data_IF_733668505515
#
_entry.id   IF_733668505515
#
_cell.length_a   1.000
_cell.length_b   1.000
_cell.length_c   1.000
_cell.angle_alpha   90.00
_cell.angle_beta   90.00
_cell.angle_gamma   90.00
#
_symmetry.space_group_name_H-M   'P 1'
#
loop_
_entity.id
_entity.type
_entity.pdbx_description
1 polymer ?
#
# COMPACT_ATOMS: atom_id res chain seq x y z
N UNK A 1 -22.56 -6.93 -15.87
CA UNK A 1 -21.83 -7.93 -16.14
C UNK A 1 -20.49 -8.56 -15.19
N UNK A 2 -21.45 -9.83 -14.75
CA UNK A 2 -19.98 -10.85 -13.55
C UNK A 2 -18.75 -10.61 -13.37
N UNK A 3 -18.22 -9.94 -12.07
CA UNK A 3 -16.57 -9.46 -12.82
C UNK A 3 -15.98 -10.71 -12.99
N UNK A 4 -14.91 -10.82 -13.82
CA UNK A 4 -13.47 -11.78 -13.92
C UNK A 4 -13.55 -12.46 -12.94
N UNK A 5 -13.29 -13.60 -12.50
CA UNK A 5 -12.46 -14.41 -11.83
C UNK A 5 -10.87 -15.04 -12.50
N UNK A 6 -9.58 -13.93 -11.90
CA UNK A 6 -8.56 -13.78 -11.84
C UNK A 6 -7.40 -14.50 -11.10
N UNK A 7 -6.27 -15.03 -11.51
CA UNK A 7 -5.75 -15.84 -10.82
C UNK A 7 -5.97 -16.98 -9.83
N UNK A 8 -5.72 -17.82 -8.50
CA UNK A 8 -6.18 -18.60 -8.00
C UNK A 8 -6.57 -17.75 -6.68
N UNK A 9 -7.74 -17.51 -6.15
CA UNK A 9 -8.05 -16.40 -5.04
C UNK A 9 -8.68 -17.83 -4.10
N UNK A 10 -8.15 -17.04 -2.81
CA UNK A 10 -8.50 -17.35 -1.18
C UNK A 10 -7.71 -18.71 -1.31
N UNK A 11 -6.13 -18.96 -1.66
CA UNK A 11 -4.95 -20.04 -1.48
C UNK A 11 -4.04 -19.71 -0.19
N UNK A 12 -4.37 -20.67 0.16
CA UNK A 12 -2.97 -20.31 1.49
C UNK A 12 -1.39 -20.91 0.79
N UNK A 13 -0.49 -20.39 1.24
CA UNK A 13 1.04 -20.84 1.36
C UNK A 13 1.30 -22.14 1.55
N UNK A 14 0.72 -22.47 2.99
CA UNK A 14 1.17 -23.41 3.63
C UNK A 14 2.70 -23.79 4.19
N UNK A 15 3.60 -22.95 3.44
CA UNK A 15 5.00 -22.94 3.97
C UNK A 15 5.37 -21.39 4.46
N UNK A 16 6.36 -21.16 5.06
CA UNK A 16 6.88 -19.96 5.35
C UNK A 16 7.57 -19.70 3.85
N UNK A 17 6.94 -18.20 4.09
CA UNK A 17 7.94 -17.47 2.75
C UNK A 17 9.52 -17.91 2.67
N UNK A 18 9.80 -17.97 1.66
CA UNK A 18 11.36 -18.21 1.36
C UNK A 18 12.60 -16.98 1.88
N UNK A 19 13.29 -17.25 2.28
CA UNK A 19 14.35 -16.33 2.05
C UNK A 19 14.88 -15.67 1.17
N UNK A 20 14.63 -15.55 0.10
CA UNK A 20 15.14 -15.48 -1.46
C UNK A 20 13.98 -14.45 -1.37
N UNK A 21 12.83 -15.06 -1.33
CA UNK A 21 11.73 -13.69 -1.61
C UNK A 21 12.41 -12.72 -0.85
N UNK A 22 12.16 -12.73 0.59
CA UNK A 22 12.70 -11.75 1.70
C UNK A 22 13.37 -10.41 1.30
N UNK A 23 14.50 -11.27 0.44
CA UNK A 23 15.22 -10.34 -0.13
C UNK A 23 15.19 -9.83 -1.20
N UNK A 24 14.26 -10.43 -2.29
CA UNK A 24 13.68 -9.42 -3.35
C UNK A 24 12.89 -8.20 -2.31
N UNK A 25 12.00 -8.17 -1.57
CA UNK A 25 11.42 -7.33 -0.91
C UNK A 25 12.29 -6.49 -0.49
N UNK A 26 13.13 -6.60 0.15
CA UNK A 26 14.36 -5.56 0.73
C UNK A 26 14.68 -4.77 -0.76
N UNK A 27 15.01 -5.50 -1.62
CA UNK A 27 15.86 -5.00 -3.02
C UNK A 27 14.19 -3.76 -3.41
N UNK A 28 13.54 -4.48 -3.79
CA UNK A 28 11.91 -3.65 -3.96
C UNK A 28 11.90 -2.44 -3.09
N UNK A 29 11.78 -2.56 -2.27
CA UNK A 29 11.72 -1.33 -1.26
C UNK A 29 12.96 -0.57 -1.29
N UNK A 30 14.07 -1.15 -0.92
CA UNK A 30 15.47 -0.09 -1.34
C UNK A 30 15.66 0.40 -2.63
N UNK A 31 14.88 -0.06 -3.90
CA UNK A 31 14.56 0.77 -5.37
C UNK A 31 13.61 1.48 -5.12
N UNK A 32 12.62 1.36 -4.70
CA UNK A 32 11.51 2.00 -4.32
C UNK A 32 11.39 3.63 -4.01
N UNK A 33 12.15 3.15 -2.64
CA UNK A 33 12.79 4.51 -1.89
C UNK A 33 13.45 4.84 -2.52
N UNK A 34 14.73 4.82 -3.47
CA UNK A 34 15.41 5.11 -4.51
C UNK A 34 14.90 5.92 -5.18
N UNK A 35 13.84 5.52 -6.29
CA UNK A 35 12.85 5.85 -7.23
C UNK A 35 12.23 7.40 -6.53
N UNK A 36 11.69 6.84 -5.46
CA UNK A 36 10.81 8.05 -4.97
C UNK A 36 12.08 9.26 -4.40
N UNK A 37 12.83 9.65 -3.74
CA UNK A 37 13.94 10.25 -3.75
C UNK A 37 14.33 10.76 -4.83
N UNK A 38 14.64 10.30 -5.96
CA UNK A 38 15.00 10.34 -7.19
C UNK A 38 13.88 11.55 -8.04
N UNK A 39 12.55 10.73 -7.64
CA UNK A 39 11.68 11.96 -8.17
C UNK A 39 11.14 12.83 -7.46
N UNK A 40 11.55 13.45 -6.50
CA UNK A 40 11.38 14.51 -5.65
C UNK A 40 12.74 15.52 -5.73
N UNK A 41 13.63 14.81 -5.83
CA UNK A 41 14.60 15.75 -5.87
C UNK A 41 15.66 16.05 -7.11
N UNK A 42 15.68 14.79 -8.02
CA UNK A 42 16.89 14.90 -8.26
C UNK A 42 16.15 15.46 -10.28
N UNK A 43 16.59 16.28 -11.46
CA UNK A 43 16.40 16.47 -12.23
C UNK A 43 17.38 15.91 -13.75
N UNK A 44 18.34 15.61 -13.15
CA UNK A 44 19.49 15.14 -14.01
C UNK A 44 20.36 13.97 -13.21
N UNK A 45 21.31 12.91 -13.59
CA UNK A 45 22.14 11.99 -13.08
C UNK A 45 21.55 11.71 -12.08
N UNK A 46 20.38 10.51 -12.57
CA UNK A 46 19.96 9.66 -11.76
C UNK A 46 20.63 8.74 -11.43
N UNK A 47 21.98 8.36 -11.17
CA UNK A 47 22.54 6.88 -10.78
C UNK A 47 23.46 7.43 -10.25
N UNK A 48 23.95 8.96 -9.15
CA UNK A 48 24.51 9.77 -8.95
C UNK A 48 25.99 9.61 -9.66
N UNK A 49 26.72 9.29 -10.99
CA UNK A 49 27.56 9.41 -11.76
C UNK A 49 28.65 11.00 -11.19
N UNK A 50 29.93 9.87 -11.61
CA UNK A 50 31.27 11.28 -10.91
C UNK A 50 30.62 13.02 -11.48
N UNK A 51 30.97 13.28 -10.68
CA UNK A 51 30.57 14.97 -10.93
C UNK A 51 29.07 15.10 -10.13
N UNK A 52 28.27 14.30 -9.71
CA UNK A 52 27.17 14.53 -8.73
C UNK A 52 27.29 15.97 -8.17
N UNK A 53 26.22 16.77 -8.22
CA UNK A 53 26.23 17.89 -7.46
C UNK A 53 25.04 18.65 -7.27
N UNK A 54 25.11 19.74 -7.18
CA UNK A 54 23.61 20.25 -6.55
C UNK A 54 23.21 20.77 -7.88
N UNK A 55 23.73 20.94 -8.79
CA UNK A 55 23.27 20.86 -10.07
C UNK A 55 22.05 20.45 -10.56
N UNK A 56 22.43 18.95 -10.14
CA UNK A 56 21.70 17.65 -10.82
C UNK A 56 20.33 17.71 -9.62
N UNK A 57 19.79 18.74 -8.78
CA UNK A 57 18.97 18.46 -8.14
C UNK A 57 17.71 19.88 -8.50
N UNK A 58 16.92 19.34 -8.23
CA UNK A 58 15.77 20.34 -8.99
C UNK A 58 15.31 21.71 -7.90
N UNK A 59 15.19 22.64 -8.44
CA UNK A 59 14.91 24.04 -8.34
C UNK A 59 14.08 24.31 -7.21
N UNK A 60 12.92 23.54 -7.15
CA UNK A 60 11.66 23.38 -6.19
C UNK A 60 11.22 21.73 -5.61
N UNK A 61 11.33 21.85 -4.70
CA UNK A 61 11.14 20.29 -4.19
C UNK A 61 9.60 20.30 -3.61
N UNK A 62 9.24 19.23 -4.59
CA UNK A 62 7.44 19.27 -4.81
C UNK A 62 7.44 17.97 -4.53
N UNK A 63 6.62 17.59 -3.81
CA UNK A 63 6.40 16.36 -3.23
C UNK A 63 6.73 15.68 -1.77
N UNK A 64 6.29 14.69 -1.49
CA UNK A 64 6.22 13.99 0.13
C UNK A 64 6.65 12.89 0.13
N UNK A 65 7.58 13.32 0.90
CA UNK A 65 8.46 11.78 1.26
C UNK A 65 8.10 10.94 2.53
N UNK A 66 7.09 11.99 3.46
CA UNK A 66 7.03 11.30 4.85
C UNK A 66 6.14 10.10 4.86
N UNK A 67 5.33 9.28 3.69
CA UNK A 67 4.21 8.55 3.58
C UNK A 67 4.77 7.76 2.99
N UNK A 68 5.65 7.81 2.33
CA UNK A 68 6.47 7.06 0.81
C UNK A 68 7.41 5.62 1.41
N UNK A 69 7.80 5.68 2.15
CA UNK A 69 8.73 4.62 2.65
C UNK A 69 7.87 3.41 3.58
N UNK A 70 6.86 3.44 4.00
CA UNK A 70 6.35 3.09 4.72
C UNK A 70 5.33 2.12 3.67
N UNK A 71 4.89 3.11 2.58
CA UNK A 71 3.90 2.66 1.27
C UNK A 71 4.69 1.95 0.72
N UNK A 72 6.04 2.12 -0.08
CA UNK A 72 6.87 1.19 -0.51
C UNK A 72 7.01 0.20 -0.15
N UNK A 73 7.25 -0.20 1.32
CA UNK A 73 7.30 -1.11 2.38
C UNK A 73 6.14 -2.24 1.64
N UNK A 74 4.95 -1.79 2.03
CA UNK A 74 3.52 -2.15 1.94
C UNK A 74 3.59 -2.83 0.34
N UNK A 75 3.50 -2.27 -0.19
CA UNK A 75 3.75 -2.40 -2.03
C UNK A 75 4.48 -3.81 -2.17
N UNK A 76 5.78 -3.59 -1.68
CA UNK A 76 6.76 -4.62 -2.04
C UNK A 76 6.41 -5.97 -1.44
N UNK A 77 5.76 -5.97 -0.28
CA UNK A 77 4.92 -7.27 0.68
C UNK A 77 3.82 -7.74 0.14
N UNK A 78 2.63 -6.94 -0.85
CA UNK A 78 1.79 -7.04 -1.36
C UNK A 78 2.14 -7.83 -2.59
N UNK A 79 3.35 -7.02 -3.38
CA UNK A 79 3.73 -7.70 -4.79
C UNK A 79 3.60 -9.18 -4.54
N UNK A 80 4.80 -9.72 -3.50
CA UNK A 80 5.12 -10.81 -2.79
C UNK A 80 4.36 -11.62 -2.71
N UNK A 81 3.30 -11.36 -1.70
CA UNK A 81 1.71 -12.14 -1.69
C UNK A 81 0.92 -12.51 -2.93
N UNK A 82 0.63 -11.17 -3.96
CA UNK A 82 0.72 -11.46 -5.22
C UNK A 82 0.71 -12.82 -5.94
N UNK A 83 2.54 -12.67 -5.58
CA UNK A 83 3.31 -13.54 -6.97
C UNK A 83 3.07 -14.97 -6.10
N UNK A 84 3.27 -14.95 -4.93
CA UNK A 84 2.57 -16.37 -4.48
C UNK A 84 1.64 -16.96 -3.99
N UNK A 85 0.44 -16.33 -4.27
CA UNK A 85 -0.61 -16.74 -4.22
C UNK A 85 -1.06 -16.74 -5.50
N UNK A 86 -1.48 -16.11 -6.50
CA UNK A 86 -1.65 -15.70 -7.56
C UNK A 86 -3.11 -14.80 -7.19
N UNK A 87 -2.97 -14.72 -6.28
CA UNK A 87 -4.13 -13.85 -5.80
C UNK A 87 -4.60 -12.33 -6.47
N UNK A 88 -5.89 -12.28 -7.26
CA UNK A 88 -6.33 -11.33 -7.89
C UNK A 88 -6.06 -9.97 -7.05
N UNK A 89 -5.67 -8.88 -6.95
CA UNK A 89 -5.41 -7.75 -6.04
C UNK A 89 -5.61 -6.45 -6.44
N UNK A 90 -6.39 -5.55 -5.80
CA UNK A 90 -6.06 -3.69 -6.02
C UNK A 90 -5.86 -3.28 -4.69
N UNK A 91 -5.02 -2.27 -5.58
CA UNK A 91 -3.91 -1.25 -3.88
C UNK A 91 -4.38 0.08 -3.77
N UNK A 92 -5.30 0.48 -2.92
CA UNK A 92 -5.92 1.27 -2.33
C UNK A 92 -4.88 2.87 -1.96
N UNK A 93 -4.17 3.73 -2.31
CA UNK A 93 -3.22 4.68 -1.58
C UNK A 93 -4.02 6.02 -1.66
N UNK A 94 -4.70 5.42 -0.05
CA UNK A 94 -5.08 6.36 1.34
C UNK A 94 -4.23 7.81 1.24
N UNK A 95 -3.42 7.55 1.60
CA UNK A 95 -2.05 8.52 1.87
C UNK A 95 -1.79 9.18 0.12
N UNK A 96 -2.84 9.06 -0.81
CA UNK A 96 -2.46 9.61 -1.93
C UNK A 96 -1.66 10.62 -2.70
N UNK A 97 -1.40 11.62 -1.81
CA UNK A 97 0.03 12.66 -1.37
C UNK A 97 1.37 11.51 -1.72
N UNK A 98 1.28 10.66 -1.65
CA UNK A 98 2.80 9.40 -1.67
C UNK A 98 2.89 9.01 -2.98
N UNK A 99 2.42 9.84 -3.83
CA UNK A 99 2.24 9.75 -5.77
C UNK A 99 4.38 9.10 -6.29
N UNK A 100 4.92 9.28 -5.73
CA UNK A 100 6.18 8.84 -5.77
C UNK A 100 6.40 7.19 -5.70
N UNK A 101 5.43 6.82 -4.75
CA UNK A 101 5.54 5.27 -4.59
C UNK A 101 4.93 4.27 -5.48
N UNK A 102 3.51 4.53 -6.00
CA UNK A 102 2.69 4.46 -7.37
C UNK A 102 3.48 4.32 -8.57
N UNK A 103 4.28 5.24 -8.77
CA UNK A 103 4.76 5.71 -9.87
C UNK A 103 6.03 4.40 -9.98
N UNK A 104 6.91 4.59 -8.99
CA UNK A 104 8.10 3.79 -8.55
C UNK A 104 7.61 2.30 -8.72
N UNK A 105 6.79 1.85 -7.43
CA UNK A 105 5.71 0.64 -8.31
C UNK A 105 5.80 0.75 -9.78
N UNK A 106 5.15 1.18 -10.34
CA UNK A 106 4.85 1.02 -12.22
C UNK A 106 5.55 0.67 -12.87
N UNK A 107 7.04 1.66 -12.11
CA UNK A 107 7.87 1.01 -13.23
C UNK A 107 8.82 0.22 -12.57
N UNK A 108 8.69 -0.68 -11.84
CA UNK A 108 9.25 -1.95 -11.66
C UNK A 108 8.48 -2.65 -11.85
N UNK A 109 7.38 -2.98 -12.37
CA UNK A 109 6.61 -4.20 -12.80
C UNK A 109 6.45 -3.87 -14.21
N UNK A 110 6.98 -3.06 -14.57
CA UNK A 110 6.75 -2.49 -16.19
C UNK A 110 6.06 -1.93 -16.87
N UNK A 111 4.98 -1.79 -15.99
CA UNK A 111 3.58 -1.18 -16.90
C UNK A 111 3.54 0.14 -17.32
N UNK A 112 4.70 1.52 -16.14
CA UNK A 112 4.33 2.42 -16.69
C UNK A 112 5.45 2.93 -18.13
N UNK A 113 5.93 2.05 -18.30
CA UNK A 113 6.62 2.06 -19.89
C UNK A 113 5.36 1.28 -20.90
N UNK A 114 4.93 0.51 -20.94
CA UNK A 114 3.85 0.53 -21.64
C UNK A 114 2.80 1.39 -22.12
N UNK A 115 2.46 2.48 -21.59
CA UNK A 115 1.65 3.46 -21.23
C UNK A 115 2.87 4.51 -21.73
N UNK A 116 3.91 4.72 -21.16
CA UNK A 116 5.07 5.82 -21.58
C UNK A 116 6.18 5.27 -22.12
N UNK A 117 6.32 4.68 -23.26
CA UNK A 117 7.17 4.56 -24.06
C UNK A 117 8.07 4.91 -24.25
N UNK A 118 8.15 6.47 -23.90
CA UNK A 118 9.65 7.12 -24.05
C UNK A 118 10.00 7.47 -22.58
N UNK A 119 9.53 6.82 -21.58
CA UNK A 119 10.58 6.09 -20.43
C UNK A 119 11.42 4.79 -20.58
N UNK A 120 12.38 4.34 -21.48
CA UNK A 120 13.45 3.53 -21.59
C UNK A 120 13.73 3.26 -20.26
N UNK A 121 13.94 1.87 -20.60
CA UNK A 121 15.15 0.88 -19.59
C UNK A 121 16.52 1.28 -19.13
N UNK A 122 16.77 2.48 -19.65
CA UNK A 122 18.37 2.95 -19.12
C UNK A 122 18.19 4.15 -18.43
N UNK A 123 19.39 4.53 -18.23
CA UNK A 123 19.81 5.75 -17.34
C UNK A 123 18.98 6.90 -18.08
N UNK A 124 18.72 7.18 -19.55
CA UNK A 124 17.90 8.20 -20.01
C UNK A 124 16.32 8.32 -19.74
N UNK A 125 15.84 7.28 -19.52
CA UNK A 125 14.25 7.01 -19.08
C UNK A 125 14.71 7.21 -17.94
N UNK A 126 15.10 7.04 -16.75
CA UNK A 126 15.45 7.49 -15.39
C UNK A 126 15.86 8.46 -15.35
N UNK A 127 16.26 9.22 -15.52
CA UNK A 127 16.08 10.55 -15.51
C UNK A 127 15.31 11.75 -15.85
N UNK A 128 14.28 11.21 -17.07
CA UNK A 128 13.01 11.73 -17.70
C UNK A 128 12.24 11.36 -16.37
N UNK A 129 12.33 9.98 -15.89
CA UNK A 129 11.12 9.46 -15.04
C UNK A 129 11.49 10.53 -13.64
N UNK A 130 12.40 11.32 -13.03
CA UNK A 130 12.95 11.29 -11.95
C UNK A 130 12.29 13.02 -12.38
N UNK A 131 13.04 13.12 -13.15
CA UNK A 131 12.93 15.24 -13.76
C UNK A 131 11.13 15.02 -13.79
N UNK A 132 10.30 14.47 -14.91
CA UNK A 132 9.03 14.89 -14.68
C UNK A 132 7.80 15.01 -13.76
N UNK A 133 8.52 14.22 -12.36
CA UNK A 133 7.71 13.86 -10.98
C UNK A 133 7.28 15.58 -10.63
N UNK A 134 6.25 16.07 -10.29
CA UNK A 134 5.63 17.45 -10.11
C UNK A 134 6.53 19.03 -11.01
N UNK A 135 6.63 18.35 -12.09
CA UNK A 135 7.43 19.25 -13.20
C UNK A 135 6.85 20.28 -13.87
N UNK A 136 6.77 21.33 -14.49
CA UNK A 136 5.85 21.74 -15.63
C UNK A 136 6.40 20.94 -16.32
N UNK A 137 4.91 20.56 -17.44
CA UNK A 137 4.61 19.77 -18.58
C UNK A 137 4.82 18.05 -18.11
N UNK A 138 5.45 18.13 -16.70
CA UNK A 138 5.56 16.36 -16.19
C UNK A 138 4.19 16.02 -15.62
N UNK A 139 4.41 14.87 -14.69
CA UNK A 139 3.22 14.28 -14.16
C UNK A 139 2.74 15.04 -12.70
N UNK A 140 1.54 14.48 -11.91
CA UNK A 140 0.93 15.24 -10.45
C UNK A 140 1.88 14.28 -9.47
N UNK A 141 1.71 14.99 -8.38
CA UNK A 141 2.35 14.71 -6.92
C UNK A 141 1.53 13.82 -6.41
N UNK A 142 0.50 13.21 -6.94
CA UNK A 142 -0.75 12.54 -5.95
C UNK A 142 -0.24 10.73 -7.08
N UNK A 143 -1.48 9.93 -6.41
CA UNK A 143 -1.62 8.94 -7.30
C UNK A 143 -2.68 9.08 -8.25
N UNK A 144 -2.17 9.88 -8.81
CA UNK A 144 -3.02 10.63 -10.36
C UNK A 144 -3.68 9.42 -11.41
N UNK A 145 -4.47 9.37 -11.92
CA UNK A 145 -5.42 8.39 -12.61
C UNK A 145 -4.48 8.13 -13.85
N UNK A 146 -3.52 9.25 -14.20
CA UNK A 146 -2.36 8.57 -15.19
C UNK A 146 -1.31 7.36 -14.98
N UNK A 147 -1.45 7.10 -13.72
CA UNK A 147 -0.26 6.02 -12.87
C UNK A 147 -0.92 4.85 -13.00
N UNK A 148 -0.83 3.69 -13.76
CA UNK A 148 -1.44 2.41 -13.83
C UNK A 148 -1.56 2.24 -12.20
N UNK A 149 -2.66 1.03 -11.98
CA UNK A 149 -3.02 0.37 -11.14
C UNK A 149 -4.06 1.48 -9.81
N UNK A 150 -4.10 2.60 -10.61
CA UNK A 150 -4.91 3.60 -9.32
C UNK A 150 -6.32 3.50 -10.57
N UNK A 151 -7.45 3.50 -9.22
CA UNK A 151 -8.38 3.61 -9.08
C UNK A 151 -8.57 4.65 -7.98
N UNK A 152 -7.78 5.11 -7.37
CA UNK A 152 -7.82 6.02 -6.03
C UNK A 152 -7.04 7.10 -5.58
N UNK A 153 -7.16 8.18 -6.20
CA UNK A 153 -5.76 8.98 -6.17
C UNK A 153 -5.33 9.92 -4.89
N UNK A 154 -6.58 9.64 -3.72
CA UNK A 154 -5.72 9.95 -2.51
C UNK A 154 -5.45 11.25 -2.35
N UNK A 155 -5.97 12.02 -3.04
CA UNK A 155 -5.61 14.05 -2.82
C UNK A 155 -6.56 14.02 -2.10
N UNK A 156 -8.19 14.46 -2.45
CA UNK A 156 -9.26 14.77 -1.12
C UNK A 156 -9.04 13.59 0.04
N UNK A 157 -8.60 13.46 0.76
CA UNK A 157 -8.87 12.15 1.75
C UNK A 157 -10.06 12.13 2.53
N UNK A 158 -10.18 10.62 3.05
CA UNK A 158 -11.62 10.32 3.26
C UNK A 158 -11.94 9.11 2.62
N UNK A 159 -11.89 9.34 1.42
CA UNK A 159 -12.80 7.59 0.32
C UNK A 159 -12.13 6.91 0.35
N UNK A 160 -11.05 6.35 1.18
CA UNK A 160 -10.52 5.26 0.61
C UNK A 160 -11.14 3.81 0.87
N UNK A 161 -11.44 3.54 2.16
CA UNK A 161 -12.49 2.45 2.38
C UNK A 161 -13.75 2.32 1.56
N UNK A 162 -14.46 3.38 1.16
CA UNK A 162 -15.79 3.37 0.54
C UNK A 162 -15.45 2.76 -1.13
N UNK A 163 -14.03 3.12 -1.25
CA UNK A 163 -13.81 2.82 -2.84
C UNK A 163 -13.10 1.40 -2.52
N UNK A 164 -12.85 0.82 -1.11
CA UNK A 164 -12.26 -0.67 -1.40
C UNK A 164 -13.21 -1.17 -1.27
N UNK A 165 -14.22 -1.12 -0.66
CA UNK A 165 -15.68 -1.86 -0.10
C UNK A 165 -16.41 -1.78 -1.37
N UNK A 166 -16.26 -0.67 -2.32
CA UNK A 166 -17.17 -0.62 -3.70
C UNK A 166 -16.45 -1.06 -4.94
N UNK A 167 -15.22 -1.49 -4.82
CA UNK A 167 -14.79 -2.57 -5.74
C UNK A 167 -14.39 -4.03 -5.39
N UNK A 168 -15.05 -4.46 -4.44
CA UNK A 168 -15.04 -6.07 -3.56
C UNK A 168 -16.56 -5.97 -3.92
N UNK A 169 -17.63 -5.29 -3.86
CA UNK A 169 -18.67 -5.80 -4.26
C UNK A 169 -19.06 -6.18 -5.78
N UNK A 170 -19.90 -7.60 -5.57
CA UNK A 170 -20.15 -8.22 -6.92
C UNK A 170 -18.94 -8.78 -7.63
N UNK A 171 -17.76 -8.93 -6.80
CA UNK A 171 -16.60 -9.51 -7.08
C UNK A 171 -15.76 -9.93 -6.15
N UNK A 172 -16.07 -11.79 -6.09
CA UNK A 172 -15.69 -12.70 -5.25
C UNK A 172 -14.89 -13.11 -4.85
N UNK A 173 -13.80 -12.37 -5.83
CA UNK A 173 -12.23 -12.85 -5.99
C UNK A 173 -11.44 -11.97 -6.00
N UNK A 174 -12.08 -10.92 -5.84
CA UNK A 174 -11.14 -9.53 -5.37
C UNK A 174 -10.68 -9.50 -3.99
N UNK A 175 -9.01 -9.29 -3.38
CA UNK A 175 -8.34 -8.30 -2.44
C UNK A 175 -8.48 -6.68 -2.60
N UNK A 176 -9.35 -5.89 -1.90
CA UNK A 176 -8.89 -4.54 -1.92
C UNK A 176 -7.75 -4.22 -0.98
N UNK A 177 -6.41 -4.29 -1.25
CA UNK A 177 -5.73 -3.81 -0.11
C UNK A 177 -6.10 -2.26 0.56
N UNK A 178 -6.50 -2.09 1.50
CA UNK A 178 -6.87 -0.31 1.42
C UNK A 178 -5.92 0.29 2.52
N UNK A 179 -4.40 1.25 2.41
CA UNK A 179 -3.77 1.70 3.30
C UNK A 179 -4.39 3.05 3.64
N UNK A 180 -4.67 3.34 4.96
CA UNK A 180 -5.54 4.26 5.31
C UNK A 180 -4.20 5.16 5.78
N UNK A 181 -4.59 6.55 5.41
CA UNK A 181 -3.86 7.33 6.37
C UNK A 181 -4.05 7.52 7.71
N UNK A 182 -3.52 7.22 9.03
CA UNK A 182 -3.87 7.78 10.14
C UNK A 182 -4.82 9.43 10.70
N UNK A 183 -3.99 9.83 9.61
CA UNK A 183 -4.67 11.48 9.58
C UNK A 183 -5.54 11.60 8.82
N UNK A 184 -5.83 10.54 7.98
CA UNK A 184 -7.36 10.53 7.15
C UNK A 184 -7.86 10.01 7.76
N UNK A 185 -7.80 9.33 8.46
CA UNK A 185 -8.75 8.36 10.05
C UNK A 185 -9.82 9.41 10.56
N UNK A 186 -9.05 10.58 10.44
CA UNK A 186 -9.87 11.79 11.23
C UNK A 186 -11.25 12.33 10.87
N UNK A 187 -10.85 12.12 9.48
CA UNK A 187 -11.77 12.20 8.89
C UNK A 187 -13.26 11.63 8.66
N UNK A 188 -14.27 12.28 9.01
CA UNK A 188 -15.89 11.96 9.06
C UNK A 188 -15.92 10.97 7.77
N UNK A 189 -15.61 11.21 6.34
CA UNK A 189 -16.09 9.67 5.98
C UNK A 189 -15.47 8.77 5.90
N UNK A 190 -13.93 8.79 6.31
CA UNK A 190 -13.22 7.42 6.64
C UNK A 190 -13.93 6.92 8.30
N UNK A 191 -13.77 7.88 9.09
CA UNK A 191 -14.74 7.10 10.12
C UNK A 191 -15.55 6.48 10.35
N UNK A 192 -16.42 6.89 9.20
CA UNK A 192 -17.85 6.34 9.05
C UNK A 192 -17.78 4.67 8.16
N UNK A 193 -16.77 4.60 7.20
CA UNK A 193 -16.32 3.27 5.88
C UNK A 193 -16.23 2.46 6.58
N UNK A 194 -15.49 2.79 8.19
CA UNK A 194 -15.47 1.48 8.91
C UNK A 194 -16.49 0.42 9.30
N UNK A 195 -17.81 1.11 9.13
CA UNK A 195 -18.37 0.24 9.30
C UNK A 195 -19.20 -0.53 7.99
N UNK A 196 -18.61 -0.53 6.92
CA UNK A 196 -18.82 -0.82 5.47
C UNK A 196 -18.91 -2.53 5.82
N UNK A 197 -18.00 -3.33 6.29
CA UNK A 197 -17.79 -4.66 6.33
C UNK A 197 -19.70 -5.12 7.32
N UNK A 198 -20.42 -4.20 7.44
CA UNK A 198 -21.64 -5.14 7.85
C UNK A 198 -22.73 -5.03 6.73
N UNK A 199 -22.44 -4.17 5.03
CA UNK A 199 -23.32 -4.72 4.06
C UNK A 199 -22.39 -5.53 2.94
N UNK A 200 -21.64 -6.17 3.51
CA UNK A 200 -20.78 -6.99 2.47
C UNK A 200 -21.13 -8.47 2.75
N UNK A 201 -21.24 -9.54 1.83
CA UNK A 201 -21.95 -11.10 1.87
C UNK A 201 -19.91 -11.11 1.53
N UNK A 202 -19.47 -12.29 2.55
CA UNK A 202 -18.30 -12.22 2.02
C UNK A 202 -18.00 -14.14 1.10
N UNK A 203 -19.26 -14.40 0.71
CA UNK A 203 -19.37 -15.28 -0.68
C UNK A 203 -19.93 -14.19 -2.02
N UNK A 204 -20.68 -13.64 -1.75
CA UNK A 204 -20.41 -12.69 -3.43
C UNK A 204 -19.95 -11.85 -3.49
N UNK A 205 -19.23 -10.82 -2.33
CA UNK A 205 -18.14 -10.05 -2.68
C UNK A 205 -16.75 -10.65 -2.07
N UNK A 206 -15.75 -9.41 -2.88
CA UNK A 206 -14.25 -9.97 -2.88
C UNK A 206 -14.30 -9.45 -1.02
N UNK A 207 -13.30 -9.09 -0.37
CA UNK A 207 -12.08 -8.80 0.53
C UNK A 207 -11.41 -7.37 0.59
N UNK A 208 -12.08 -6.76 1.54
CA UNK A 208 -10.99 -5.77 1.95
C UNK A 208 -10.23 -5.82 2.66
N UNK A 209 -8.87 -5.58 2.78
CA UNK A 209 -8.08 -5.59 4.05
C UNK A 209 -7.44 -4.48 4.43
N UNK A 210 -7.97 -3.81 5.13
CA UNK A 210 -7.37 -2.38 5.81
C UNK A 210 -6.00 -2.39 6.66
N UNK A 211 -5.29 -1.82 6.02
CA UNK A 211 -3.85 -1.21 6.62
C UNK A 211 -4.10 0.52 7.23
N UNK A 212 -4.25 0.37 8.55
CA UNK A 212 -3.99 1.84 8.75
C UNK A 212 -2.17 1.84 9.32
N UNK A 213 -1.90 2.91 8.06
CA UNK A 213 -0.93 3.19 8.07
C UNK A 213 -0.26 4.61 9.22
N UNK A 214 -0.03 3.95 10.66
CA UNK A 214 0.25 4.21 11.61
C UNK A 214 1.36 4.81 12.19
N UNK A 215 2.10 5.84 10.69
CA UNK A 215 3.12 6.71 11.16
C UNK A 215 3.33 7.63 11.90
N UNK A 216 2.46 7.93 13.01
CA UNK A 216 2.16 8.77 14.30
C UNK A 216 2.03 10.27 13.70
N UNK A 217 1.92 10.79 12.90
CA UNK A 217 1.79 12.40 12.10
C UNK A 217 0.77 12.33 10.62
N UNK A 218 0.33 13.61 10.93
CA UNK A 218 -0.08 14.34 9.66
C UNK A 218 0.75 15.22 9.26
N UNK A 219 0.39 16.49 8.78
CA UNK A 219 1.11 17.83 8.27
C UNK A 219 1.49 18.27 9.45
N UNK A 220 1.10 18.95 10.43
CA UNK A 220 1.97 19.52 11.86
C UNK A 220 1.74 19.20 12.68
N UNK A 221 0.95 17.78 12.80
CA UNK A 221 0.32 17.44 14.34
C UNK A 221 0.75 15.69 14.62
N UNK A 222 0.21 15.49 15.40
CA UNK A 222 0.27 13.83 15.86
C UNK A 222 -1.29 13.74 15.54
N UNK A 223 -1.19 12.67 14.84
CA UNK A 223 -2.21 11.85 15.00
C UNK A 223 -3.39 11.45 16.14
N UNK A 224 -4.97 11.01 16.24
CA UNK A 224 -5.53 10.55 17.60
C UNK A 224 -5.16 9.46 17.56
N UNK A 225 -5.32 8.32 16.83
CA UNK A 225 -5.31 6.82 16.91
C UNK A 225 -3.76 6.71 16.97
N UNK A 226 -2.74 7.27 16.73
CA UNK A 226 -1.54 7.19 17.08
C UNK A 226 -0.88 7.50 18.56
N UNK A 227 -1.88 8.25 19.51
CA UNK A 227 -1.73 9.11 21.02
C UNK A 227 -2.77 8.29 21.97
N UNK A 228 -3.59 7.48 21.69
CA UNK A 228 -4.28 6.84 22.30
C UNK A 228 -4.10 5.59 22.54
N UNK A 229 -3.81 4.92 23.95
CA UNK A 229 -3.34 3.77 24.00
C UNK A 229 -3.73 2.81 23.07
N UNK A 230 -2.99 1.86 22.67
CA UNK A 230 -3.04 0.03 22.08
C UNK A 230 -4.16 -0.06 22.51
N UNK A 231 -4.40 -0.68 23.66
CA UNK A 231 -6.12 -1.62 23.93
C UNK A 231 -6.95 -0.66 23.83
N UNK A 232 -7.25 0.88 23.59
CA UNK A 232 -8.13 1.96 23.18
C UNK A 232 -8.20 1.31 21.98
N UNK A 233 -7.39 1.35 20.51
CA UNK A 233 -7.06 1.18 19.49
C UNK A 233 -7.58 0.36 19.30
N UNK A 234 -7.26 -0.95 19.87
CA UNK A 234 -7.71 -2.48 19.39
C UNK A 234 -9.29 -2.42 19.77
N UNK A 235 -9.38 -2.03 20.59
CA UNK A 235 -10.93 -2.42 21.47
C UNK A 235 -12.04 -1.51 20.02
N UNK A 236 -11.35 -0.22 19.94
CA UNK A 236 -12.38 0.56 18.56
C UNK A 236 -12.25 -0.29 17.70
N UNK A 237 -10.88 -0.84 16.66
CA UNK A 237 -11.06 -1.63 15.75
C UNK A 237 -12.56 -3.36 15.96
N UNK A 238 -12.69 -3.58 16.98
CA UNK A 238 -13.06 -4.76 17.69
C UNK A 238 -14.83 -4.31 17.43
N UNK A 239 -14.91 -3.25 18.05
CA UNK A 239 -15.75 -2.93 18.34
C UNK A 239 -16.94 -2.86 17.20
N UNK A 240 -15.74 -2.14 15.75
CA UNK A 240 -16.22 -2.02 14.32
C UNK A 240 -16.31 -3.18 13.28
N UNK A 241 -15.80 -4.54 14.93
CA UNK A 241 -16.18 -5.65 13.59
C UNK A 241 -14.82 -5.77 13.32
N UNK A 242 -13.72 -6.11 13.47
CA UNK A 242 -13.04 -6.22 12.92
C UNK A 242 -11.69 -6.90 13.40
N UNK A 243 -10.69 -8.11 13.30
CA UNK A 243 -10.01 -8.54 13.90
C UNK A 243 -8.63 -7.68 13.73
N UNK A 244 -8.00 -6.89 14.39
CA UNK A 244 -6.72 -5.78 15.10
C UNK A 244 -5.50 -7.20 15.27
N UNK A 245 -4.40 -7.02 13.65
CA UNK A 245 -3.81 -7.30 13.99
C UNK A 245 -2.34 -6.23 14.12
N UNK A 246 -1.35 -6.17 15.30
CA UNK A 246 -0.75 -4.80 15.01
C UNK A 246 0.83 -5.21 14.79
N UNK A 247 1.58 -4.55 13.89
CA UNK A 247 3.13 -4.20 13.45
C UNK A 247 3.32 -3.18 13.93
N UNK A 248 4.36 -3.49 14.79
CA UNK A 248 5.23 -2.35 14.91
C UNK A 248 7.14 -2.60 14.67
N UNK A 249 7.93 -1.73 13.73
CA UNK A 249 8.95 -2.00 13.67
C UNK A 249 9.65 -0.57 13.20
N UNK A 250 11.23 -0.46 13.42
CA UNK A 250 11.95 0.77 12.64
C UNK A 250 12.50 2.10 14.00
N UNK A 251 11.63 1.77 15.23
CA UNK A 251 11.66 2.62 16.00
C UNK A 251 13.15 1.88 16.92
N UNK A 252 13.43 1.35 16.67
CA UNK A 252 15.02 0.69 17.52
C UNK A 252 15.87 0.08 16.34
N UNK A 253 17.13 -0.33 16.80
CA UNK A 253 17.78 -0.68 15.29
C UNK A 253 17.82 -2.15 15.02
N UNK A 254 16.52 -2.61 14.78
CA UNK A 254 16.31 -4.01 14.50
C UNK A 254 16.28 -4.15 12.95
N UNK A 255 17.39 -4.88 12.33
CA UNK A 255 17.51 -4.95 10.93
C UNK A 255 16.42 -5.28 9.99
N UNK A 256 16.62 -4.43 8.50
CA UNK A 256 15.64 -4.79 7.92
C UNK A 256 15.27 -6.08 7.96
N UNK A 257 16.30 -7.26 7.41
CA UNK A 257 15.82 -8.38 6.90
C UNK A 257 14.34 -9.03 8.19
N UNK A 258 15.12 -9.00 9.57
CA UNK A 258 14.22 -9.36 10.43
C UNK A 258 12.66 -8.46 10.54
N UNK A 259 12.51 -7.13 9.95
CA UNK A 259 11.48 -6.56 9.98
C UNK A 259 10.49 -7.02 8.74
N UNK A 260 11.43 -7.71 7.75
CA UNK A 260 10.68 -8.28 6.01
C UNK A 260 9.72 -9.84 6.62
N UNK A 261 10.74 -10.63 7.54
CA UNK A 261 10.20 -11.73 8.20
C UNK A 261 9.55 -12.03 8.90
N UNK A 262 9.27 -10.50 9.76
CA UNK A 262 8.18 -10.66 10.92
C UNK A 262 6.90 -9.90 10.17
N UNK A 263 6.93 -9.35 9.30
CA UNK A 263 5.91 -8.64 8.46
C UNK A 263 5.84 -9.54 7.64
N UNK A 264 6.06 -10.41 6.88
CA UNK A 264 5.83 -11.59 6.06
C UNK A 264 4.95 -12.51 6.79
N UNK A 265 5.64 -13.07 8.03
CA UNK A 265 4.49 -13.48 8.69
C UNK A 265 3.30 -13.25 9.02
N UNK A 266 3.49 -12.45 9.81
CA UNK A 266 2.33 -11.30 9.72
C UNK A 266 0.92 -11.46 9.07
N UNK A 267 1.50 -10.93 7.68
CA UNK A 267 0.62 -11.02 6.74
C UNK A 267 0.22 -12.45 6.06
N UNK A 268 0.78 -13.40 5.72
CA UNK A 268 0.72 -14.44 5.53
C UNK A 268 -0.31 -15.30 6.92
N UNK A 269 -0.11 -14.76 8.44
CA UNK A 269 -1.54 -14.81 8.90
C UNK A 269 -2.50 -14.47 8.81
N UNK A 270 -3.01 -13.02 8.55
CA UNK A 270 -3.91 -12.56 8.07
C UNK A 270 -4.43 -13.41 7.06
N UNK A 271 -3.40 -13.28 5.98
CA UNK A 271 -4.04 -13.60 4.70
C UNK A 271 -5.10 -15.15 4.97
N UNK A 272 -4.32 -16.07 5.79
CA UNK A 272 -4.32 -17.50 5.84
C UNK A 272 -6.41 -17.06 6.73
N UNK A 273 -5.98 -16.17 7.47
CA UNK A 273 -7.34 -15.94 8.42
C UNK A 273 -8.75 -15.26 7.21
N UNK A 274 -8.31 -14.83 6.02
CA UNK A 274 -9.35 -14.18 5.22
C UNK A 274 -9.84 -15.80 4.41
N UNK A 275 -9.00 -16.48 3.95
CA UNK A 275 -8.95 -17.95 3.13
C UNK A 275 -10.03 -18.79 3.95
N UNK A 276 -9.45 -18.52 5.61
CA UNK A 276 -10.11 -19.41 6.19
C UNK A 276 -11.97 -18.60 6.35
N UNK A 277 -11.96 -17.03 6.51
CA UNK A 277 -13.33 -16.49 6.24
C UNK A 277 -14.38 -16.86 5.03
N UNK A 278 -12.97 -17.39 3.56
CA UNK A 278 -13.92 -17.16 2.46
C UNK A 278 -14.55 -18.70 2.60
N UNK A 279 -13.44 -19.68 2.85
CA UNK A 279 -13.95 -20.84 2.84
C UNK A 279 -15.07 -22.15 4.21
N UNK A 280 -15.29 -21.21 5.36
CA UNK A 280 -16.64 -21.26 5.91
C UNK A 280 -17.86 -20.64 5.59
N UNK A 281 -17.63 -19.59 5.18
CA UNK A 281 -18.59 -18.96 4.19
C UNK A 281 -19.52 -19.74 2.86
N UNK A 282 -18.49 -19.99 2.06
CA UNK A 282 -18.93 -21.09 0.63
C UNK A 282 -18.91 -22.51 1.19
N UNK A 283 -18.89 -23.34 2.95
CA UNK A 283 -19.30 -24.39 3.53
C UNK A 283 -20.97 -23.98 4.29
N UNK A 284 -21.40 -22.53 3.86
CA UNK A 284 -22.66 -22.51 4.64
C UNK A 284 -22.66 -21.58 5.83
N UNK A 285 -21.61 -21.09 6.18
CA UNK A 285 -21.46 -20.40 7.39
C UNK A 285 -22.19 -18.93 6.77
N UNK A 286 -23.43 -18.53 7.86
CA UNK A 286 -23.86 -17.35 7.77
C UNK A 286 -23.53 -15.96 8.31
N UNK A 287 -23.03 -16.60 9.64
CA UNK A 287 -22.43 -15.36 10.50
C UNK A 287 -21.60 -14.56 10.11
N UNK A 288 -21.76 -13.22 10.20
CA UNK A 288 -20.76 -12.29 10.15
C UNK A 288 -19.61 -12.35 10.58
N UNK A 289 -18.04 -12.60 10.24
CA UNK A 289 -17.08 -12.92 10.37
C UNK A 289 -16.70 -11.10 10.83
N UNK A 290 -16.00 -11.15 12.10
CA UNK A 290 -14.39 -10.33 12.05
C UNK A 290 -13.51 -10.29 10.94
N UNK A 291 -13.51 -9.43 10.41
CA UNK A 291 -12.52 -9.67 9.22
C UNK A 291 -10.91 -8.86 9.68
N UNK A 292 -10.28 -9.51 9.44
CA UNK A 292 -8.72 -9.29 9.78
C UNK A 292 -8.50 -7.22 9.36
N UNK A 293 -8.01 -6.66 10.17
CA UNK A 293 -7.19 -4.80 9.44
C UNK A 293 -6.12 -5.01 10.23
N UNK A 294 -4.83 -4.40 9.78
CA UNK A 294 -3.37 -4.60 10.54
C UNK A 294 -3.93 -3.15 10.76
N UNK A 295 -2.98 -2.85 11.77
CA UNK A 295 -2.27 -1.47 12.41
C UNK A 295 -0.67 -1.57 12.04
N UNK A 296 -0.50 -0.64 10.86
CA UNK A 296 1.11 -0.64 10.71
C UNK A 296 1.85 0.12 11.44
N UNK A 297 2.27 0.09 12.21
CA UNK A 297 3.33 1.36 12.91
C UNK A 297 4.32 1.72 13.03
N UNK A 298 4.91 2.48 11.87
CA UNK A 298 6.33 2.80 11.50
C UNK A 298 6.59 4.33 11.70
N UNK A 299 8.16 4.64 11.97
CA UNK A 299 8.16 6.21 11.76
C UNK A 299 7.74 6.57 10.83
N UNK A 300 7.61 7.60 10.62
CA UNK A 300 7.21 8.64 9.27
C UNK A 300 8.62 9.26 9.02
N UNK A 301 8.58 8.71 7.48
CA UNK A 301 10.16 9.18 6.35
C UNK A 301 11.09 8.74 7.01
#
# INVERSE_FOLDING_TARGET
>A
MAQPTIGTPWHKLNNPVSEEELKAVDLYWRASNYLSVGQIYLRSNPLMREGFSREDVKHRLVGHWGTTPGINFLFGHVNRLIADHQQNAVFLMGPGHGGPAGTAQSLLDGTYREVRPDITDDEAGLQKFFRQFSYPGGIPSHYAPETPGSIHEGGELGYTLSHAYGAVLDNPSLLAVAVVGDGEAETGPLATSWQTNKFMDPLTDGIVLPILHLNGYKIANPTILARISDAERDEFFRGMGYHPYNFVAGFDDEDHSSIHRRFAALLEAVFDEICDIKARVAAGEASRPFYPMIVFRTPKG
#
